data_IF_005060749878
#
_entry.id   IF_005060749878
#
_cell.length_a   1.000
_cell.length_b   1.000
_cell.length_c   1.000
_cell.angle_alpha   90.00
_cell.angle_beta   90.00
_cell.angle_gamma   90.00
#
_symmetry.space_group_name_H-M   'P 1'
#
loop_
_entity.id
_entity.type
_entity.pdbx_description
1 polymer ?
#
# COMPACT_ATOMS: atom_id res chain seq x y z
N UNK A 1 34.50 21.15 9.47
CA UNK A 1 33.41 22.68 8.72
C UNK A 1 31.81 22.36 9.11
N UNK A 2 31.67 21.23 10.08
CA UNK A 2 29.89 20.91 10.73
C UNK A 2 29.59 22.08 11.96
N UNK A 3 29.82 23.27 11.53
CA UNK A 3 30.28 24.54 12.44
C UNK A 3 29.20 26.03 12.23
N UNK A 4 29.13 26.36 10.76
CA UNK A 4 28.40 27.40 10.83
C UNK A 4 27.21 27.83 10.30
N UNK A 5 26.51 26.80 9.88
CA UNK A 5 24.81 27.70 9.58
C UNK A 5 24.11 26.91 10.19
N UNK A 6 24.27 26.48 11.39
CA UNK A 6 23.36 26.68 12.50
C UNK A 6 22.75 27.66 13.41
N UNK A 7 22.43 28.97 12.51
CA UNK A 7 21.68 30.80 13.00
C UNK A 7 21.27 30.65 12.20
N UNK A 8 19.87 30.22 12.46
CA UNK A 8 18.49 31.04 11.76
C UNK A 8 16.96 30.32 12.25
N UNK A 9 16.77 28.84 13.17
CA UNK A 9 15.76 28.58 13.90
C UNK A 9 15.43 28.26 15.38
N UNK A 10 16.05 28.88 16.12
CA UNK A 10 15.94 29.03 17.32
C UNK A 10 15.95 27.76 17.95
N UNK A 11 16.30 26.66 17.50
CA UNK A 11 16.26 25.48 18.81
C UNK A 11 17.99 25.04 19.42
N UNK A 12 17.84 25.52 20.80
CA UNK A 12 19.17 24.92 20.92
C UNK A 12 19.35 23.79 21.04
N UNK A 13 20.15 23.04 20.42
CA UNK A 13 20.64 22.05 20.70
C UNK A 13 21.99 21.96 21.49
N UNK A 14 21.36 21.59 22.56
CA UNK A 14 22.29 21.34 23.67
C UNK A 14 23.78 20.40 23.28
N UNK A 15 25.07 20.35 23.18
CA UNK A 15 26.28 20.03 22.99
C UNK A 15 26.94 18.98 23.70
N UNK A 16 25.83 17.89 24.50
CA UNK A 16 26.50 17.34 25.52
C UNK A 16 25.33 15.78 24.92
N UNK A 17 24.26 15.89 24.31
CA UNK A 17 23.33 14.41 24.37
C UNK A 17 24.08 13.57 23.66
N UNK A 18 24.05 12.20 24.14
CA UNK A 18 23.93 10.89 23.11
C UNK A 18 23.05 10.35 22.80
N UNK A 19 22.96 10.00 21.70
CA UNK A 19 21.96 9.01 20.74
C UNK A 19 21.85 7.70 21.94
N UNK A 20 20.86 7.43 22.04
CA UNK A 20 20.86 6.42 22.53
C UNK A 20 19.97 5.03 21.91
N UNK A 21 20.21 4.21 21.82
CA UNK A 21 20.01 2.80 20.88
C UNK A 21 18.03 3.03 21.49
N UNK A 22 17.18 3.19 21.05
CA UNK A 22 16.06 2.53 21.07
C UNK A 22 16.10 0.96 21.19
N UNK A 23 15.79 0.68 22.32
CA UNK A 23 15.87 -0.75 22.94
C UNK A 23 14.60 -1.38 21.65
N UNK A 24 14.26 -1.20 20.55
CA UNK A 24 12.93 -1.66 20.26
C UNK A 24 13.39 -1.77 18.73
N UNK A 25 14.06 -3.05 18.31
CA UNK A 25 13.59 -3.72 17.39
C UNK A 25 12.51 -4.46 17.18
N UNK A 26 11.29 -2.78 17.91
CA UNK A 26 9.66 -3.66 18.17
C UNK A 26 8.60 -3.15 18.14
N UNK A 27 9.01 -1.40 17.49
CA UNK A 27 7.96 -0.64 17.07
C UNK A 27 8.18 -0.15 15.33
N UNK A 28 7.19 -0.81 14.91
CA UNK A 28 6.78 -0.31 13.34
C UNK A 28 6.06 1.51 13.95
N UNK A 29 6.17 2.64 13.56
CA UNK A 29 5.99 4.03 13.72
C UNK A 29 5.43 4.19 12.66
N UNK A 30 4.40 5.52 12.51
CA UNK A 30 3.71 5.36 11.96
C UNK A 30 3.76 7.40 11.99
N UNK A 31 4.27 7.65 10.63
CA UNK A 31 4.37 9.43 10.53
C UNK A 31 2.72 9.92 10.73
N UNK A 32 2.34 10.71 11.38
CA UNK A 32 1.29 11.42 11.84
C UNK A 32 0.89 12.78 10.98
N UNK A 33 2.15 13.21 10.84
CA UNK A 33 2.54 14.48 10.03
C UNK A 33 3.19 14.82 9.35
N UNK A 34 2.96 15.26 7.54
CA UNK A 34 4.17 15.79 7.09
C UNK A 34 5.52 16.37 7.68
N UNK A 35 6.72 15.80 7.65
CA UNK A 35 7.97 16.59 7.72
C UNK A 35 8.97 17.20 6.23
N UNK A 36 8.76 18.42 6.49
CA UNK A 36 10.00 18.86 5.09
C UNK A 36 11.38 19.08 6.07
N UNK A 37 12.50 18.09 5.09
CA UNK A 37 13.65 18.56 5.84
C UNK A 37 14.41 19.59 5.30
N UNK A 38 14.91 20.43 6.58
CA UNK A 38 15.65 21.30 6.52
C UNK A 38 17.14 21.16 6.37
N UNK A 39 17.64 20.17 6.35
CA UNK A 39 18.98 19.82 6.04
C UNK A 39 19.34 18.63 5.39
N UNK A 40 20.29 18.09 5.22
CA UNK A 40 20.93 16.68 4.25
C UNK A 40 20.62 15.91 5.21
N UNK A 41 20.75 15.70 6.39
CA UNK A 41 20.75 14.83 7.72
C UNK A 41 19.50 14.24 7.54
N UNK A 42 18.23 15.32 7.57
CA UNK A 42 16.93 15.28 8.20
C UNK A 42 16.02 14.08 7.16
N UNK A 43 15.26 13.07 7.19
CA UNK A 43 14.30 12.67 6.59
C UNK A 43 13.05 13.47 6.42
N UNK A 44 12.73 13.07 5.46
CA UNK A 44 11.88 13.36 4.63
C UNK A 44 10.44 12.60 5.30
N UNK A 45 9.59 13.07 6.29
CA UNK A 45 8.25 12.68 6.15
C UNK A 45 6.68 12.72 5.75
N UNK A 46 5.90 11.37 5.19
CA UNK A 46 4.81 12.26 4.97
C UNK A 46 3.69 11.50 5.80
N UNK A 47 2.61 11.70 5.98
CA UNK A 47 1.29 11.20 6.86
C UNK A 47 1.41 10.00 6.42
N UNK A 48 1.29 9.03 7.22
CA UNK A 48 1.20 7.38 6.96
C UNK A 48 2.62 6.55 6.51
N UNK A 49 3.68 7.40 6.24
CA UNK A 49 4.91 6.60 6.23
C UNK A 49 5.55 5.93 7.83
N UNK A 50 5.93 4.51 7.22
CA UNK A 50 6.00 3.52 8.35
C UNK A 50 7.69 3.68 8.30
N UNK A 51 8.05 3.84 9.45
CA UNK A 51 9.41 4.34 9.90
C UNK A 51 9.95 3.19 10.76
N UNK A 52 11.34 3.16 10.83
CA UNK A 52 11.90 2.14 11.80
C UNK A 52 12.71 2.88 12.55
N UNK A 53 12.76 3.13 13.84
CA UNK A 53 13.27 4.26 14.90
C UNK A 53 14.82 3.38 15.57
N UNK A 54 16.13 3.49 15.21
CA UNK A 54 17.25 3.13 15.13
C UNK A 54 17.33 3.79 16.87
N UNK A 55 17.62 5.34 16.78
CA UNK A 55 18.15 5.84 18.22
C UNK A 55 16.83 7.25 18.41
N UNK A 56 17.41 6.92 19.61
CA UNK A 56 16.63 8.11 20.18
C UNK A 56 17.73 9.82 20.66
N UNK A 57 17.35 10.68 20.27
CA UNK A 57 17.77 12.18 21.47
C UNK A 57 17.00 13.46 21.45
N UNK A 58 16.43 13.42 22.43
CA UNK A 58 16.36 14.67 23.17
C UNK A 58 14.93 15.39 21.85
N UNK A 59 13.84 14.41 21.93
CA UNK A 59 12.52 15.15 21.08
C UNK A 59 13.39 14.33 19.32
N UNK A 60 14.07 13.90 19.06
CA UNK A 60 14.17 13.77 17.90
C UNK A 60 14.46 11.58 17.84
N UNK A 61 14.06 11.47 16.63
CA UNK A 61 14.37 10.02 16.23
C UNK A 61 15.03 10.02 15.02
N UNK A 62 16.37 9.40 14.91
CA UNK A 62 16.50 8.53 13.99
C UNK A 62 16.39 7.67 13.53
N UNK A 63 16.54 7.34 12.01
CA UNK A 63 15.45 6.17 11.29
C UNK A 63 15.66 5.92 9.71
N UNK A 64 14.82 5.02 8.83
CA UNK A 64 14.68 5.17 7.92
C UNK A 64 13.13 4.51 7.40
N UNK A 65 12.71 4.69 6.48
CA UNK A 65 11.13 4.51 5.65
C UNK A 65 11.48 3.11 5.52
N UNK A 66 10.48 2.50 6.21
CA UNK A 66 10.46 0.78 6.00
C UNK A 66 10.73 0.39 4.30
N UNK A 67 10.31 1.24 3.46
CA UNK A 67 9.96 0.87 2.10
C UNK A 67 11.60 1.80 1.08
N UNK A 68 12.16 2.47 1.85
CA UNK A 68 13.10 3.00 1.80
C UNK A 68 14.41 2.87 2.34
N UNK A 69 14.72 1.53 2.96
CA UNK A 69 15.47 1.33 3.94
C UNK A 69 17.02 2.01 4.05
N UNK A 70 17.89 2.55 2.90
CA UNK A 70 19.34 2.66 2.35
C UNK A 70 18.81 4.09 2.70
N UNK A 71 17.67 5.14 2.67
CA UNK A 71 17.67 6.04 3.40
C UNK A 71 17.50 6.72 4.69
N UNK A 72 18.50 6.83 5.45
CA UNK A 72 18.63 7.04 6.90
C UNK A 72 18.60 8.80 7.28
N UNK A 73 17.65 8.68 8.18
CA UNK A 73 18.23 10.32 8.89
C UNK A 73 17.27 10.49 9.69
N UNK A 74 17.39 11.78 10.48
CA UNK A 74 16.55 12.04 12.07
C UNK A 74 15.35 12.90 11.67
N UNK A 75 14.26 12.80 12.34
CA UNK A 75 13.14 13.35 12.21
C UNK A 75 12.61 13.65 13.80
N UNK A 76 11.52 14.53 14.09
CA UNK A 76 11.22 14.93 15.13
C UNK A 76 10.67 13.96 15.52
N UNK A 77 10.34 13.50 17.07
CA UNK A 77 10.11 12.55 17.78
C UNK A 77 7.97 12.76 17.59
N UNK A 78 7.62 14.04 17.70
CA UNK A 78 6.05 14.25 17.69
C UNK A 78 5.80 14.47 16.76
N UNK A 79 6.27 14.07 15.59
CA UNK A 79 5.81 13.95 14.61
C UNK A 79 5.33 11.77 13.86
N UNK A 80 5.69 11.37 15.30
CA UNK A 80 5.54 9.75 14.96
C UNK A 80 4.77 9.43 16.05
N UNK A 81 3.75 8.62 15.90
CA UNK A 81 2.88 7.61 16.61
C UNK A 81 3.74 6.34 16.76
N UNK A 82 4.06 5.88 17.92
CA UNK A 82 4.78 4.66 17.84
C UNK A 82 3.45 3.03 18.07
N UNK A 83 3.56 2.27 17.01
CA UNK A 83 2.72 1.15 17.33
C UNK A 83 3.48 0.45 17.33
N UNK A 84 3.11 -1.16 18.09
CA UNK A 84 3.67 -2.59 18.15
C UNK A 84 4.17 -2.85 16.78
N UNK A 85 5.06 -3.53 16.76
CA UNK A 85 5.15 -4.56 15.49
C UNK A 85 6.47 -5.64 16.10
N UNK A 86 6.16 -6.70 14.91
CA UNK A 86 7.06 -7.83 15.61
C UNK A 86 8.15 -7.81 14.64
N UNK A 87 9.40 -7.98 15.24
CA UNK A 87 10.53 -8.11 14.24
C UNK A 87 11.17 -9.20 14.38
N UNK A 88 11.49 -9.62 13.24
CA UNK A 88 12.16 -11.82 12.96
C UNK A 88 13.28 -10.92 11.57
N UNK A 89 14.12 -11.72 12.42
CA UNK A 89 15.78 -11.63 11.89
C UNK A 89 16.87 -11.56 12.80
N UNK A 90 17.89 -11.73 12.80
CA UNK A 90 19.08 -11.10 13.48
C UNK A 90 19.90 -10.25 13.01
N UNK A 91 20.12 -9.11 13.18
CA UNK A 91 21.35 -8.11 13.01
C UNK A 91 20.75 -7.13 11.59
N UNK A 92 22.02 -6.93 10.54
CA UNK A 92 21.39 -6.23 9.61
C UNK A 92 20.33 -6.85 8.93
N UNK A 93 19.44 -7.93 9.39
CA UNK A 93 18.38 -8.37 8.10
C UNK A 93 17.12 -8.29 9.04
N UNK A 94 17.02 -7.59 9.90
CA UNK A 94 15.63 -7.33 10.32
C UNK A 94 14.54 -6.91 9.60
N UNK A 95 13.54 -7.41 9.77
CA UNK A 95 12.63 -7.28 9.24
C UNK A 95 11.35 -7.41 9.98
N UNK A 96 10.71 -5.67 9.99
CA UNK A 96 9.69 -5.35 11.13
C UNK A 96 8.63 -5.68 10.35
N UNK A 97 7.87 -6.51 11.06
CA UNK A 97 6.56 -7.07 10.57
C UNK A 97 4.91 -5.82 11.24
N UNK A 98 4.96 -5.06 10.27
CA UNK A 98 3.89 -4.29 11.43
C UNK A 98 2.64 -4.90 11.57
N UNK A 99 2.20 -4.55 12.97
CA UNK A 99 0.74 -5.82 13.75
C UNK A 99 0.15 -5.54 12.39
N UNK A 100 -0.27 -4.75 11.45
CA UNK A 100 -1.58 -4.40 10.76
C UNK A 100 -1.35 -5.65 9.49
N UNK A 101 -2.55 -6.22 9.61
CA UNK A 101 -2.48 -7.86 8.61
C UNK A 101 -2.03 -7.22 7.57
N UNK A 102 -1.06 -8.64 7.41
CA UNK A 102 -0.66 -8.44 5.91
C UNK A 102 -1.31 -8.45 4.69
N UNK A 103 -2.65 -8.32 4.27
CA UNK A 103 -3.63 -8.37 3.24
C UNK A 103 -4.25 -6.41 3.41
N UNK A 104 -3.97 -6.12 4.45
CA UNK A 104 -4.33 -4.37 5.01
C UNK A 104 -2.57 -3.99 4.21
N UNK A 105 -1.66 -4.26 4.78
CA UNK A 105 -0.41 -3.75 3.70
C UNK A 105 -0.17 -4.05 2.49
N UNK A 106 -0.62 -5.20 1.84
CA UNK A 106 -0.77 -5.53 0.62
C UNK A 106 -1.66 -4.43 0.04
N UNK A 107 -2.92 -4.08 0.17
CA UNK A 107 -3.87 -3.18 -0.29
C UNK A 107 -3.53 -1.77 -0.30
N UNK A 108 -2.78 -1.59 0.44
CA UNK A 108 -1.71 -0.45 0.47
C UNK A 108 -0.85 -0.38 -0.31
N UNK A 109 -0.01 -1.48 -1.05
CA UNK A 109 1.22 -0.94 -1.32
C UNK A 109 0.83 -1.37 -3.43
N UNK A 110 -0.36 -1.82 -3.44
CA UNK A 110 -1.07 -2.61 -4.37
C UNK A 110 -1.72 -0.70 -5.12
N UNK A 111 -2.58 -0.17 -4.03
CA UNK A 111 -3.06 1.37 -4.12
C UNK A 111 -1.83 2.32 -4.54
N UNK A 112 -0.85 1.97 -3.97
CA UNK A 112 0.27 2.99 -4.71
C UNK A 112 1.27 2.57 -5.90
N UNK A 113 1.17 1.43 -6.50
CA UNK A 113 1.24 0.95 -7.48
C UNK A 113 0.39 1.82 -8.77
N UNK A 114 -0.72 0.86 -8.19
CA UNK A 114 -1.77 1.70 -9.28
C UNK A 114 -2.33 3.34 -9.55
N UNK A 115 -1.74 3.92 -8.49
CA UNK A 115 -1.66 5.53 -8.66
C UNK A 115 -0.98 5.84 -9.93
N UNK A 116 0.89 5.40 -10.08
CA UNK A 116 1.36 5.79 -10.87
C UNK A 116 0.75 5.62 -12.13
N UNK A 117 0.19 4.30 -11.90
CA UNK A 117 -0.48 3.77 -13.18
C UNK A 117 -1.76 4.63 -13.83
N UNK A 118 -2.54 4.95 -13.00
CA UNK A 118 -3.79 5.83 -13.21
C UNK A 118 -3.14 7.07 -13.37
N UNK A 119 -2.15 7.84 -13.18
CA UNK A 119 -1.66 9.22 -13.55
C UNK A 119 -1.32 8.90 -14.91
N UNK A 120 -0.63 8.30 -15.22
CA UNK A 120 0.03 7.66 -16.67
C UNK A 120 -1.20 7.80 -17.58
N UNK A 121 -2.31 6.91 -17.56
CA UNK A 121 -3.76 6.36 -17.76
C UNK A 121 -4.60 8.07 -18.14
N UNK A 122 -4.53 8.82 -17.06
CA UNK A 122 -5.12 10.21 -17.49
C UNK A 122 -4.35 11.16 -18.53
N UNK A 123 -2.78 10.97 -18.22
CA UNK A 123 -2.15 11.62 -19.29
C UNK A 123 -2.32 11.52 -20.76
N UNK A 124 -2.12 9.79 -20.63
CA UNK A 124 -2.72 9.06 -22.40
C UNK A 124 -4.24 9.45 -22.50
N UNK A 125 -5.25 9.98 -21.92
CA UNK A 125 -6.55 9.71 -22.15
C UNK A 125 -7.10 8.68 -22.43
N UNK A 126 -6.49 7.54 -21.90
CA UNK A 126 -7.67 6.27 -21.66
C UNK A 126 -8.21 6.08 -20.25
N UNK A 127 -9.42 6.89 -20.72
CA UNK A 127 -10.41 7.24 -19.70
C UNK A 127 -11.95 6.05 -18.93
N UNK A 128 -11.70 5.05 -19.91
CA UNK A 128 -12.57 3.85 -19.48
C UNK A 128 -11.74 3.23 -17.89
N UNK A 129 -10.57 2.79 -19.16
CA UNK A 129 -9.21 2.43 -17.56
C UNK A 129 -8.90 3.38 -16.72
N UNK A 130 -8.86 4.42 -17.23
CA UNK A 130 -8.74 5.26 -15.62
C UNK A 130 -9.89 5.47 -14.58
N UNK A 131 -11.42 5.11 -15.01
CA UNK A 131 -12.50 5.55 -14.48
C UNK A 131 -12.59 3.74 -13.61
N UNK A 132 -11.86 2.65 -14.42
CA UNK A 132 -12.20 1.55 -14.15
C UNK A 132 -11.35 1.22 -12.43
N UNK A 133 -10.31 2.02 -12.84
CA UNK A 133 -8.97 2.09 -11.55
C UNK A 133 -9.55 2.33 -10.72
N UNK A 134 -10.08 3.60 -11.15
CA UNK A 134 -10.67 5.01 -10.13
C UNK A 134 -11.74 3.73 -9.00
N UNK A 135 -12.42 3.38 -9.10
CA UNK A 135 -13.29 2.53 -9.18
C UNK A 135 -13.33 1.33 -8.27
N UNK A 136 -11.77 0.68 -8.70
CA UNK A 136 -11.71 -0.68 -7.85
C UNK A 136 -10.58 0.15 -6.66
N UNK A 137 -10.00 1.20 -6.97
CA UNK A 137 -9.25 2.13 -5.58
C UNK A 137 -9.83 1.96 -4.76
N UNK A 138 -11.13 2.77 -4.68
CA UNK A 138 -12.15 3.28 -3.79
C UNK A 138 -12.53 1.99 -3.01
N UNK A 139 -13.17 0.57 -4.00
CA UNK A 139 -13.29 -0.39 -3.45
C UNK A 139 -11.99 -1.08 -2.35
N UNK A 140 -10.99 -0.99 -2.54
CA UNK A 140 -10.09 -1.15 -2.15
C UNK A 140 -9.70 -0.51 -0.41
N UNK A 141 -9.70 0.33 -0.49
CA UNK A 141 -9.81 1.82 0.81
C UNK A 141 -10.90 1.50 1.30
N UNK A 142 -12.10 1.23 1.18
CA UNK A 142 -13.49 0.70 1.78
C UNK A 142 -13.36 -1.15 2.06
N UNK A 143 -12.82 -1.86 1.34
CA UNK A 143 -12.58 -3.25 2.29
C UNK A 143 -11.59 -3.01 3.27
N UNK A 144 -10.22 -2.06 2.80
CA UNK A 144 -9.19 -1.96 4.29
C UNK A 144 -10.20 -1.33 5.13
N UNK A 145 -10.53 -0.12 5.14
CA UNK A 145 -11.81 0.03 6.27
C UNK A 145 -12.24 -1.41 7.56
N UNK A 146 -12.89 -1.68 6.54
CA UNK A 146 -13.94 -2.82 7.06
C UNK A 146 -12.78 -3.57 7.97
N UNK A 147 -11.90 -4.48 7.49
CA UNK A 147 -10.88 -5.01 7.82
C UNK A 147 -10.33 -4.70 8.79
N UNK A 148 -9.93 -3.50 9.15
CA UNK A 148 -9.09 -2.71 10.18
C UNK A 148 -10.10 -2.09 11.20
N UNK A 149 -11.31 -2.18 10.79
CA UNK A 149 -12.54 -1.65 12.02
C UNK A 149 -12.70 -2.83 13.24
N UNK A 150 -12.15 -3.85 12.86
CA UNK A 150 -12.25 -4.97 13.74
C UNK A 150 -13.81 -5.43 13.52
N UNK A 151 -14.92 -5.01 13.35
CA UNK A 151 -16.25 -5.30 13.61
C UNK A 151 -16.89 -6.31 12.88
N UNK A 152 -16.64 -7.22 11.71
CA UNK A 152 -16.98 -8.14 11.38
C UNK A 152 -16.61 -9.39 11.74
N UNK A 153 -17.90 -10.05 11.79
CA UNK A 153 -17.88 -11.66 12.25
C UNK A 153 -16.51 -12.03 11.29
N UNK A 154 -15.95 -13.93 11.69
CA UNK A 154 -14.97 -14.60 11.27
C UNK A 154 -15.21 -14.98 10.09
N UNK A 155 -16.39 -15.23 9.65
CA UNK A 155 -16.56 -15.84 8.56
C UNK A 155 -16.62 -14.52 7.36
N UNK A 156 -17.77 -13.71 7.45
CA UNK A 156 -17.25 -12.21 6.59
C UNK A 156 -15.75 -11.88 6.44
N UNK A 157 -15.21 -11.78 7.50
CA UNK A 157 -13.84 -11.29 7.36
C UNK A 157 -13.25 -12.52 5.89
N UNK A 158 -13.12 -13.59 6.11
CA UNK A 158 -13.13 -15.02 5.29
C UNK A 158 -13.44 -14.45 3.98
N UNK A 159 -14.75 -14.01 3.75
CA UNK A 159 -15.30 -13.49 2.73
C UNK A 159 -14.50 -12.53 1.97
N UNK A 160 -14.78 -11.30 3.12
CA UNK A 160 -13.87 -10.25 3.24
C UNK A 160 -12.82 -9.97 1.98
N UNK A 161 -11.73 -11.20 2.57
CA UNK A 161 -10.13 -11.34 2.24
C UNK A 161 -10.42 -11.97 0.91
N UNK A 162 -11.34 -12.89 0.61
CA UNK A 162 -11.32 -13.25 -0.91
C UNK A 162 -11.28 -12.40 -1.57
N UNK A 163 -12.51 -11.48 -1.66
CA UNK A 163 -13.00 -10.47 -2.25
C UNK A 163 -11.99 -9.36 -2.48
N UNK A 164 -11.41 -9.34 -1.70
CA UNK A 164 -9.88 -8.14 -1.66
C UNK A 164 -8.75 -8.92 -2.10
N UNK A 165 -8.26 -10.04 -2.35
CA UNK A 165 -7.21 -10.44 -3.27
C UNK A 165 -7.81 -10.81 -4.43
N UNK A 166 -9.10 -11.47 -4.64
CA UNK A 166 -9.17 -11.29 -6.19
C UNK A 166 -9.19 -9.95 -6.99
N UNK A 167 -10.11 -8.90 -6.36
CA UNK A 167 -9.91 -7.73 -6.70
C UNK A 167 -8.74 -6.66 -7.20
N UNK A 168 -7.74 -7.13 -6.32
CA UNK A 168 -5.97 -6.93 -6.65
C UNK A 168 -5.87 -7.74 -7.46
N UNK A 169 -5.37 -8.80 -7.45
CA UNK A 169 -5.67 -10.16 -8.59
C UNK A 169 -5.91 -9.97 -10.11
N UNK A 170 -7.55 -9.42 -10.24
CA UNK A 170 -7.98 -8.43 -11.25
C UNK A 170 -7.06 -7.32 -12.18
N UNK A 171 -7.17 -6.38 -11.20
CA UNK A 171 -6.81 -5.09 -11.51
C UNK A 171 -5.73 -5.00 -11.64
N UNK A 172 -4.15 -5.97 -11.10
CA UNK A 172 -2.76 -5.97 -11.49
C UNK A 172 -3.10 -6.62 -12.97
N UNK A 173 -3.63 -8.13 -13.49
CA UNK A 173 -3.83 -8.14 -14.28
C UNK A 173 -3.97 -7.23 -15.46
N UNK A 174 -5.15 -6.49 -15.30
CA UNK A 174 -5.65 -5.69 -16.87
C UNK A 174 -4.81 -4.55 -16.49
N UNK A 175 -3.93 -4.15 -15.54
CA UNK A 175 -2.70 -3.20 -15.58
C UNK A 175 -1.57 -3.60 -16.42
N UNK A 176 -1.21 -4.66 -16.57
CA UNK A 176 0.33 -5.46 -16.78
C UNK A 176 0.82 -5.84 -15.82
N UNK A 177 0.25 -5.76 -14.17
CA UNK A 177 1.59 -5.98 -13.41
C UNK A 177 1.71 -7.39 -12.71
N UNK A 178 2.53 -8.11 -12.26
CA UNK A 178 2.77 -9.40 -12.17
C UNK A 178 1.70 -9.79 -10.80
N UNK A 179 0.95 -11.06 -11.32
CA UNK A 179 0.25 -11.72 -10.37
C UNK A 179 0.77 -12.52 -9.23
N UNK A 180 0.08 -12.15 -8.31
CA UNK A 180 0.52 -12.61 -6.96
C UNK A 180 -0.41 -14.12 -6.62
N UNK A 181 0.74 -14.91 -6.38
CA UNK A 181 0.00 -16.55 -6.22
C UNK A 181 0.03 -16.40 -4.76
N UNK A 182 -1.45 -17.40 -4.65
CA UNK A 182 -2.41 -17.59 -3.18
C UNK A 182 -2.73 -18.72 -3.17
N UNK A 183 -2.63 -19.23 -1.76
CA UNK A 183 -3.25 -20.47 -1.24
C UNK A 183 -4.56 -20.19 -1.06
N UNK A 184 -5.08 -21.55 -0.95
CA UNK A 184 -7.04 -21.77 -0.95
C UNK A 184 -7.48 -20.13 0.44
N UNK A 185 -6.48 -19.89 0.83
CA UNK A 185 -7.12 -19.01 2.77
C UNK A 185 -6.80 -17.78 2.07
N UNK A 186 -6.02 -17.48 0.66
CA UNK A 186 -5.69 -15.72 0.14
C UNK A 186 -4.74 -15.62 0.70
N UNK A 187 -3.73 -16.17 1.37
CA UNK A 187 -1.99 -15.40 1.64
C UNK A 187 -1.53 -16.24 0.61
N UNK A 188 -0.65 -15.33 0.46
CA UNK A 188 0.71 -15.11 -0.49
C UNK A 188 1.51 -16.60 -0.04
N UNK A 189 2.40 -17.32 -1.33
CA UNK A 189 2.54 -18.39 -1.19
C UNK A 189 4.03 -18.02 -1.28
N UNK A 190 4.27 -19.14 -0.47
CA UNK A 190 6.09 -18.38 -0.11
C UNK A 190 7.11 -19.35 -1.10
N UNK A 191 7.52 -18.89 -2.33
CA UNK A 191 8.36 -19.64 -3.22
C UNK A 191 9.61 -20.86 -2.72
N UNK A 192 10.33 -19.98 -1.37
CA UNK A 192 11.11 -21.14 -0.82
C UNK A 192 10.62 -22.61 0.16
N UNK A 193 9.70 -22.40 0.50
CA UNK A 193 8.39 -23.14 0.85
C UNK A 193 7.42 -24.27 0.16
N UNK A 194 7.33 -23.57 -0.91
CA UNK A 194 6.40 -24.27 -2.22
C UNK A 194 7.38 -25.10 -3.10
N UNK A 195 6.46 -26.39 -3.61
CA UNK A 195 7.23 -26.90 -4.34
C UNK A 195 6.94 -26.18 -5.95
N UNK A 196 7.96 -26.21 -6.86
CA UNK A 196 8.50 -25.76 -7.73
C UNK A 196 7.09 -25.92 -8.96
N UNK A 197 6.41 -27.07 -9.13
CA UNK A 197 5.26 -27.69 -9.26
C UNK A 197 3.99 -27.28 -8.64
N UNK A 198 4.10 -27.59 -7.40
CA UNK A 198 2.62 -27.00 -7.01
C UNK A 198 2.52 -24.83 -7.01
N UNK A 199 3.63 -24.43 -7.60
CA UNK A 199 3.66 -23.09 -7.21
C UNK A 199 3.46 -23.01 -8.78
N UNK A 200 4.25 -23.31 -9.92
CA UNK A 200 3.18 -23.69 -11.30
C UNK A 200 1.85 -23.62 -11.30
N UNK A 201 1.52 -25.06 -10.67
CA UNK A 201 0.14 -25.24 -10.71
C UNK A 201 -0.79 -24.19 -10.40
N UNK A 202 -0.76 -23.44 -9.08
CA UNK A 202 -0.81 -22.65 -8.31
C UNK A 202 -1.40 -21.30 -9.08
N UNK A 203 -0.12 -21.35 -9.61
CA UNK A 203 -0.02 -20.15 -10.77
C UNK A 203 -0.90 -20.40 -11.85
N UNK A 204 -0.58 -21.13 -13.01
CA UNK A 204 -1.78 -21.44 -13.78
C UNK A 204 -3.35 -21.40 -13.27
N UNK A 205 -3.75 -22.06 -12.17
CA UNK A 205 -5.01 -21.62 -11.79
C UNK A 205 -5.20 -20.60 -11.65
N UNK A 206 -4.81 -19.47 -10.91
CA UNK A 206 -4.75 -18.54 -10.62
C UNK A 206 -4.96 -17.41 -12.05
N UNK A 207 -4.25 -17.51 -12.57
CA UNK A 207 -3.96 -16.81 -13.90
C UNK A 207 -5.12 -17.44 -14.69
N UNK A 208 -5.68 -18.68 -15.06
CA UNK A 208 -6.88 -19.05 -15.66
C UNK A 208 -8.09 -18.44 -14.88
N UNK A 209 -8.20 -18.22 -13.90
CA UNK A 209 -9.45 -17.66 -12.99
C UNK A 209 -9.81 -16.07 -12.95
N UNK A 210 -8.52 -15.45 -13.04
CA UNK A 210 -8.55 -14.18 -13.41
C UNK A 210 -8.74 -13.92 -14.77
N UNK A 211 -8.24 -14.56 -16.45
CA UNK A 211 -8.94 -14.57 -17.53
C UNK A 211 -10.43 -14.88 -17.81
N UNK A 212 -10.74 -16.11 -17.13
CA UNK A 212 -12.36 -16.09 -16.90
C UNK A 212 -13.18 -15.07 -16.60
N UNK A 213 -12.96 -14.66 -15.26
CA UNK A 213 -13.56 -13.19 -14.52
C UNK A 213 -13.61 -12.35 -15.48
N UNK A 214 -12.07 -12.01 -16.52
CA UNK A 214 -12.02 -10.50 -17.28
C UNK A 214 -13.13 -11.15 -18.51
N UNK A 215 -13.25 -12.16 -18.68
CA UNK A 215 -13.98 -12.92 -20.08
C UNK A 215 -15.71 -12.55 -20.00
N UNK A 216 -15.85 -12.82 -18.87
CA UNK A 216 -17.17 -12.33 -18.23
C UNK A 216 -17.78 -11.28 -18.23
N UNK A 217 -16.93 -10.18 -17.49
CA UNK A 217 -17.06 -8.91 -17.22
C UNK A 217 -16.74 -8.01 -18.67
N UNK A 218 -15.81 -8.72 -19.73
CA UNK A 218 -16.44 -8.15 -21.19
C UNK A 218 -17.72 -8.57 -21.74
N UNK A 219 -17.98 -10.11 -21.26
CA UNK A 219 -19.78 -9.97 -21.88
C UNK A 219 -20.50 -9.30 -20.91
N UNK A 220 -20.10 -8.75 -19.98
CA UNK A 220 -21.35 -8.20 -19.44
C UNK A 220 -21.32 -6.84 -20.11
N UNK A 221 -19.95 -6.35 -20.64
CA UNK A 221 -20.05 -4.63 -21.29
C UNK A 221 -21.23 -4.67 -22.52
N UNK A 222 -21.36 -5.38 -23.27
CA UNK A 222 -22.09 -5.29 -24.45
C UNK A 222 -23.63 -5.28 -24.23
N UNK A 223 -23.85 -6.26 -22.90
CA UNK A 223 -25.29 -5.89 -22.87
C UNK A 223 -25.85 -5.11 -22.20
N UNK A 224 -24.71 -4.32 -20.99
CA UNK A 224 -25.27 -3.05 -20.33
C UNK A 224 -25.12 -1.74 -21.41
N UNK A 225 -24.15 -2.17 -21.92
CA UNK A 225 -24.57 -0.91 -23.15
C UNK A 225 -25.83 -0.85 -23.96
N UNK A 226 -26.43 -1.94 -24.76
CA UNK A 226 -27.42 -2.27 -25.16
C UNK A 226 -28.84 -2.05 -24.36
N UNK A 227 -28.58 -2.20 -22.89
CA UNK A 227 -29.34 -2.08 -22.46
C UNK A 227 -30.19 -0.48 -21.92
N UNK A 228 -28.42 0.23 -21.60
CA UNK A 228 -28.83 1.79 -21.43
C UNK A 228 -29.09 2.69 -23.13
N UNK A 229 -28.94 2.42 -24.10
CA UNK A 229 -29.41 2.51 -25.42
C UNK A 229 -31.41 1.98 -25.68
N UNK A 230 -31.60 1.27 -24.89
CA UNK A 230 -32.71 0.61 -24.84
C UNK A 230 -33.75 1.81 -23.99
N UNK A 231 -32.83 2.15 -23.01
CA UNK A 231 -33.96 3.19 -21.54
C UNK A 231 -33.24 4.22 -21.98
N UNK A 232 -33.11 4.93 -23.56
CA UNK A 232 -32.93 6.59 -23.89
C UNK A 232 -33.68 6.29 -25.02
N UNK A 233 -35.25 7.43 -24.34
CA UNK A 233 -35.96 7.73 -25.32
C UNK A 233 -35.85 8.70 -26.46
N UNK A 234 -36.10 7.68 -27.82
CA UNK A 234 -35.99 8.67 -28.66
C UNK A 234 -36.32 10.11 -28.89
N UNK A 235 -35.32 11.02 -28.45
CA UNK A 235 -35.85 12.33 -28.73
C UNK A 235 -35.03 13.30 -29.98
N UNK A 236 -35.76 12.63 -31.17
CA UNK A 236 -35.28 13.09 -31.79
C UNK A 236 -36.00 12.46 -33.39
N UNK A 237 -37.51 13.11 -33.52
CA UNK A 237 -37.98 12.88 -34.72
C UNK A 237 -39.39 13.47 -34.00
N UNK A 238 -39.00 14.84 -34.87
CA UNK A 238 -38.68 15.29 -36.47
C UNK A 238 -40.35 16.03 -36.56
N UNK A 239 -40.05 17.41 -36.34
CA UNK A 239 -40.80 18.39 -37.34
C UNK A 239 -42.14 18.33 -38.05
N UNK A 240 -42.91 19.25 -38.05
CA UNK A 240 -44.45 19.23 -38.54
C UNK A 240 -45.29 20.08 -38.02
#
# INVERSE_FOLDING_TARGET
MCRLEARRKGVAFSSTGRWTRERAGRTASAAIYNYDPRGEQELRLQVGDTVHILEKLEGWYRGYKLRKKAQKGIFPASYIHLKEATVEGTGQQEIIIPADLPLVQEIGATLREWVQIWQKLFVANKIILFRSVQQMAYSLIEYRSQIVSGTLPKDDLVELKKKVTAKIDYGNRILGLDLVVRDEAGNMLDPDRTSTLSLFQAHETASRSVDDRIQEEKARLPFALDARRRLSPAAAAGSG
#
